data_IF_872652346362
#
_entry.id   IF_872652346362
#
_cell.length_a   1.000
_cell.length_b   1.000
_cell.length_c   1.000
_cell.angle_alpha   90.00
_cell.angle_beta   90.00
_cell.angle_gamma   90.00
#
_symmetry.space_group_name_H-M   'P 1'
#
loop_
_entity.id
_entity.type
_entity.pdbx_description
1 polymer ?
#
# COMPACT_ATOMS: atom_id res chain seq x y z
N UNK A 1 -83.14 4.95 55.65
CA UNK A 1 -83.31 4.17 54.69
C UNK A 1 -82.51 4.81 53.68
N UNK A 2 -81.41 3.08 53.04
CA UNK A 2 -81.01 4.11 51.57
C UNK A 2 -80.78 4.72 51.19
N UNK A 3 -79.31 4.89 50.76
CA UNK A 3 -78.22 4.31 50.70
C UNK A 3 -77.01 5.47 49.77
N UNK A 4 -75.75 5.45 50.67
CA UNK A 4 -75.07 6.30 49.52
C UNK A 4 -73.51 5.25 48.85
N UNK A 5 -73.88 5.38 48.21
CA UNK A 5 -73.07 5.20 47.06
C UNK A 5 -71.81 5.56 46.35
N UNK A 6 -70.45 5.07 47.23
CA UNK A 6 -69.36 5.23 46.47
C UNK A 6 -68.85 4.48 44.92
N UNK A 7 -68.50 5.65 44.65
CA UNK A 7 -68.21 5.61 43.29
C UNK A 7 -66.50 5.93 43.41
N UNK A 8 -65.81 5.04 42.83
CA UNK A 8 -63.90 4.70 42.59
C UNK A 8 -63.77 5.23 41.38
N UNK A 9 -63.24 6.16 40.99
CA UNK A 9 -62.46 6.65 39.40
C UNK A 9 -61.13 5.66 39.21
N UNK A 10 -61.32 4.80 38.36
CA UNK A 10 -60.30 3.71 37.37
C UNK A 10 -59.50 4.95 36.71
N UNK A 11 -58.19 5.43 37.23
CA UNK A 11 -57.89 5.92 35.74
C UNK A 11 -57.23 5.16 34.53
N UNK A 12 -57.67 4.57 33.78
CA UNK A 12 -56.64 4.20 32.69
C UNK A 12 -55.43 4.81 32.35
N UNK A 13 -54.43 3.69 32.09
CA UNK A 13 -53.08 4.46 31.81
C UNK A 13 -53.08 3.84 30.32
N UNK A 14 -53.22 4.51 29.12
CA UNK A 14 -52.68 4.11 28.01
C UNK A 14 -51.07 4.11 27.82
N UNK A 15 -50.49 3.18 27.10
CA UNK A 15 -49.15 2.49 27.30
C UNK A 15 -49.04 3.59 26.23
N UNK A 16 -47.39 4.19 26.15
CA UNK A 16 -46.71 4.82 25.48
C UNK A 16 -46.70 4.60 24.04
N UNK A 17 -46.90 5.00 22.85
CA UNK A 17 -46.63 4.52 21.40
C UNK A 17 -45.40 3.85 21.63
N UNK A 18 -45.10 3.15 20.50
CA UNK A 18 -43.97 2.83 19.87
C UNK A 18 -42.93 3.76 19.37
N UNK A 19 -41.61 3.49 20.00
CA UNK A 19 -40.78 4.44 19.49
C UNK A 19 -40.83 4.28 17.88
N UNK A 20 -40.78 5.56 16.62
CA UNK A 20 -40.48 4.92 15.38
C UNK A 20 -39.36 4.11 15.29
N UNK A 21 -39.50 3.03 14.77
CA UNK A 21 -38.11 2.36 14.39
C UNK A 21 -37.54 3.32 13.29
N UNK A 22 -35.75 3.19 13.48
CA UNK A 22 -34.91 3.89 12.22
C UNK A 22 -35.22 3.66 11.26
N UNK A 23 -35.66 4.59 10.30
CA UNK A 23 -35.93 4.77 9.08
C UNK A 23 -34.00 4.05 8.85
N UNK A 24 -34.33 3.17 7.25
CA UNK A 24 -33.54 2.58 7.04
C UNK A 24 -32.32 3.91 6.32
N UNK A 25 -31.17 3.56 6.55
CA UNK A 25 -30.44 4.75 5.94
C UNK A 25 -30.22 4.30 4.99
N UNK A 26 -30.68 5.64 3.68
CA UNK A 26 -30.56 5.46 2.46
C UNK A 26 -29.75 4.65 1.70
N UNK A 27 -28.53 4.63 2.70
CA UNK A 27 -26.86 4.11 1.68
C UNK A 27 -26.24 2.81 1.66
N UNK A 28 -27.42 1.77 1.91
CA UNK A 28 -27.69 0.67 1.34
C UNK A 28 -27.92 0.19 0.37
N UNK A 29 -27.99 0.13 -0.70
CA UNK A 29 -28.98 -0.06 -1.94
C UNK A 29 -27.83 -0.50 -3.20
N UNK A 30 -26.64 0.08 -2.99
CA UNK A 30 -25.62 -0.54 -3.68
C UNK A 30 -24.38 -1.55 -3.47
N UNK A 31 -24.16 -2.84 -3.32
CA UNK A 31 -23.04 -3.27 -3.34
C UNK A 31 -21.28 -2.51 -3.59
N UNK A 32 -20.75 -2.72 -2.91
CA UNK A 32 -19.47 -2.25 -2.36
C UNK A 32 -18.74 -2.32 -4.03
N UNK A 33 -17.87 -1.33 -4.80
CA UNK A 33 -17.69 -1.22 -5.86
C UNK A 33 -16.75 -2.28 -5.98
N UNK A 34 -15.17 -2.60 -4.90
CA UNK A 34 -14.82 -3.68 -5.10
C UNK A 34 -15.09 -5.16 -4.58
N UNK A 35 -16.35 -5.37 -4.58
CA UNK A 35 -17.64 -6.12 -4.56
C UNK A 35 -17.77 -6.71 -6.22
N UNK A 36 -17.33 -6.21 -7.02
CA UNK A 36 -17.39 -6.75 -8.50
C UNK A 36 -16.16 -7.37 -8.46
N UNK A 37 -15.16 -7.32 -8.09
CA UNK A 37 -13.35 -7.30 -8.45
C UNK A 37 -13.56 -9.35 -9.00
N UNK A 38 -13.15 -9.83 -9.46
CA UNK A 38 -13.44 -11.15 -10.18
C UNK A 38 -11.66 -11.34 -10.08
N UNK A 39 -11.08 -12.36 -9.75
CA UNK A 39 -9.43 -13.21 -9.55
C UNK A 39 -9.12 -13.60 -10.96
N UNK A 40 -10.49 -14.32 -11.23
CA UNK A 40 -10.87 -14.97 -12.48
C UNK A 40 -10.27 -14.53 -13.84
N UNK A 41 -11.05 -13.52 -13.51
CA UNK A 41 -11.05 -12.45 -14.80
C UNK A 41 -9.81 -11.56 -14.97
N UNK A 42 -9.15 -11.17 -13.88
CA UNK A 42 -8.19 -10.64 -13.98
C UNK A 42 -7.07 -11.33 -14.38
N UNK A 43 -6.95 -12.87 -13.95
CA UNK A 43 -6.47 -13.57 -14.21
C UNK A 43 -6.40 -13.37 -15.90
N UNK A 44 -7.23 -13.53 -16.65
CA UNK A 44 -7.58 -13.95 -17.93
C UNK A 44 -7.13 -12.83 -18.81
N UNK A 45 -7.13 -11.91 -18.38
CA UNK A 45 -7.14 -10.54 -18.85
C UNK A 45 -5.54 -9.92 -19.00
N UNK A 46 -4.83 -10.41 -17.70
CA UNK A 46 -3.05 -10.41 -17.50
C UNK A 46 -2.34 -11.69 -18.55
N UNK A 47 -2.99 -12.38 -18.42
CA UNK A 47 -2.94 -13.53 -19.37
C UNK A 47 -2.90 -13.16 -20.99
N UNK A 48 -3.61 -12.58 -21.04
CA UNK A 48 -3.42 -12.11 -22.80
C UNK A 48 -2.65 -10.88 -22.98
N UNK A 49 -2.46 -10.26 -22.08
CA UNK A 49 -1.31 -9.04 -22.30
C UNK A 49 -0.14 -9.64 -22.96
N UNK A 50 0.80 -8.46 -23.40
CA UNK A 50 1.97 -8.95 -24.11
C UNK A 50 3.32 -9.05 -22.63
N UNK A 51 4.30 -9.76 -22.94
CA UNK A 51 5.36 -9.82 -21.26
C UNK A 51 6.44 -9.06 -21.95
N UNK A 52 5.89 -7.45 -22.01
CA UNK A 52 7.04 -6.31 -22.35
C UNK A 52 6.22 -4.64 -21.62
N UNK A 53 6.99 -4.00 -22.03
CA UNK A 53 7.02 -3.05 -20.85
C UNK A 53 5.31 -2.36 -21.33
N UNK A 54 5.05 -2.45 -22.76
CA UNK A 54 3.72 -1.62 -23.23
C UNK A 54 2.68 -2.49 -22.53
N UNK A 55 2.52 -4.10 -22.41
CA UNK A 55 2.09 -4.44 -22.05
C UNK A 55 1.44 -4.50 -20.41
N UNK A 56 2.74 -3.86 -19.79
CA UNK A 56 2.85 -3.86 -18.43
C UNK A 56 2.18 -2.25 -18.22
N UNK A 57 2.35 -1.23 -19.08
CA UNK A 57 1.84 0.03 -18.86
C UNK A 57 0.68 0.43 -19.65
N UNK A 58 -0.02 -0.82 -20.09
CA UNK A 58 -1.63 -0.68 -20.60
C UNK A 58 -1.29 0.38 -21.91
N UNK A 59 -0.08 -0.28 -22.71
CA UNK A 59 -0.08 1.42 -24.14
C UNK A 59 0.63 2.11 -23.68
N UNK A 60 1.20 2.35 -22.65
CA UNK A 60 1.85 3.55 -22.44
C UNK A 60 3.68 3.47 -22.03
N UNK A 61 4.29 2.75 -22.71
CA UNK A 61 5.40 2.75 -22.60
C UNK A 61 6.51 3.97 -22.05
N UNK A 62 6.33 4.97 -22.62
CA UNK A 62 6.44 6.20 -22.76
C UNK A 62 6.21 6.80 -20.79
N UNK A 63 5.69 6.05 -20.04
CA UNK A 63 5.72 6.73 -18.70
C UNK A 63 7.24 6.25 -18.02
N UNK A 64 7.15 4.89 -18.19
CA UNK A 64 8.40 3.84 -17.63
C UNK A 64 9.23 4.31 -16.91
N UNK A 65 9.94 5.86 -17.43
CA UNK A 65 11.40 6.31 -17.37
C UNK A 65 11.40 7.11 -15.91
N UNK A 66 10.33 8.22 -16.46
CA UNK A 66 9.20 9.25 -15.49
C UNK A 66 8.68 8.44 -14.14
N UNK A 67 8.38 7.37 -14.31
CA UNK A 67 7.88 7.08 -12.94
C UNK A 67 9.08 5.97 -12.42
N UNK A 68 10.13 5.14 -12.89
CA UNK A 68 11.34 4.65 -12.24
C UNK A 68 12.00 5.77 -11.61
N UNK A 69 11.98 7.18 -12.24
CA UNK A 69 12.92 8.33 -12.05
C UNK A 69 12.16 8.84 -10.67
N UNK A 70 11.21 8.91 -10.42
CA UNK A 70 10.19 9.56 -9.50
C UNK A 70 10.11 8.20 -8.18
N UNK A 71 10.20 6.90 -8.57
CA UNK A 71 10.15 6.01 -8.06
C UNK A 71 11.48 6.47 -6.91
N UNK A 72 12.62 5.94 -7.88
CA UNK A 72 14.03 5.95 -7.19
C UNK A 72 14.30 7.23 -5.88
N UNK A 73 14.02 8.70 -6.83
CA UNK A 73 13.94 9.60 -5.69
C UNK A 73 12.76 10.02 -4.72
N UNK A 74 12.08 9.19 -4.26
CA UNK A 74 10.67 9.11 -3.31
C UNK A 74 11.36 8.23 -1.79
N UNK A 75 12.08 7.02 -2.87
CA UNK A 75 13.33 5.95 -1.97
C UNK A 75 13.88 6.94 -1.24
N UNK A 76 14.55 7.64 -2.05
CA UNK A 76 15.93 8.36 -1.59
C UNK A 76 15.42 9.72 -0.27
N UNK A 77 14.26 9.89 -0.30
CA UNK A 77 13.75 10.92 0.34
C UNK A 77 13.48 10.32 1.88
N UNK A 78 12.89 9.16 1.82
CA UNK A 78 12.62 8.53 2.87
C UNK A 78 13.62 7.99 3.56
N UNK A 79 14.49 7.23 2.60
CA UNK A 79 15.88 6.82 3.52
C UNK A 79 16.38 7.93 3.91
N UNK A 80 16.26 9.71 3.67
CA UNK A 80 16.67 10.56 4.30
C UNK A 80 15.62 10.43 5.76
N UNK A 81 14.85 10.90 6.04
CA UNK A 81 14.25 11.12 6.98
C UNK A 81 14.30 9.83 8.17
N UNK A 82 14.46 8.73 7.66
CA UNK A 82 15.23 7.69 8.74
C UNK A 82 16.26 7.95 9.45
N UNK A 83 17.29 8.63 8.80
CA UNK A 83 18.59 8.90 9.06
C UNK A 83 18.57 10.41 10.02
N UNK A 84 18.05 11.30 10.27
CA UNK A 84 17.64 12.16 10.73
C UNK A 84 16.82 12.19 12.39
N UNK A 85 16.19 10.87 12.27
CA UNK A 85 15.61 10.67 13.86
C UNK A 85 16.77 10.86 15.13
N UNK A 86 16.97 11.65 16.10
CA UNK A 86 18.05 11.61 16.92
C UNK A 86 18.42 10.92 17.78
N UNK A 87 19.67 9.91 17.07
CA UNK A 87 20.31 9.13 18.23
C UNK A 87 20.21 10.20 19.34
N UNK A 88 19.50 10.04 20.88
CA UNK A 88 20.09 10.71 22.01
C UNK A 88 21.71 10.62 22.01
N UNK A 89 22.62 10.99 21.94
CA UNK A 89 24.34 10.56 22.36
C UNK A 89 25.03 12.11 22.85
N UNK A 90 24.71 12.72 23.67
CA UNK A 90 25.99 13.40 24.40
C UNK A 90 26.27 14.87 23.74
N UNK A 91 26.67 15.56 25.05
CA UNK A 91 26.67 16.90 24.77
C UNK A 91 28.85 16.72 23.95
N UNK A 92 28.56 17.53 22.88
CA UNK A 92 30.00 17.74 23.00
C UNK A 92 29.59 19.69 22.57
N UNK A 93 30.37 20.78 23.23
CA UNK A 93 30.58 21.88 22.96
C UNK A 93 31.83 22.08 22.54
N UNK A 94 31.81 22.92 20.92
CA UNK A 94 32.88 24.05 20.72
C UNK A 94 32.81 24.02 19.34
N UNK A 95 32.58 26.12 19.09
CA UNK A 95 33.05 26.89 18.29
C UNK A 95 33.36 26.54 17.41
N UNK A 96 32.63 27.72 16.22
CA UNK A 96 33.12 28.18 15.25
C UNK A 96 34.49 28.61 14.89
N UNK A 97 34.84 28.01 13.55
CA UNK A 97 36.00 28.76 12.50
C UNK A 97 35.56 28.76 11.56
N UNK A 98 35.18 29.74 10.78
CA UNK A 98 35.09 30.34 9.10
C UNK A 98 35.78 29.21 8.12
N UNK A 99 35.39 28.07 7.48
CA UNK A 99 36.13 28.37 5.94
C UNK A 99 34.55 27.38 5.51
N UNK A 100 33.74 28.13 4.36
CA UNK A 100 32.86 27.53 3.85
C UNK A 100 33.00 26.02 3.56
N UNK A 101 32.77 24.89 3.86
CA UNK A 101 33.40 23.56 3.23
C UNK A 101 32.88 23.22 2.11
N UNK A 102 33.44 22.86 1.45
CA UNK A 102 33.01 22.11 0.13
C UNK A 102 31.99 20.98 0.90
N UNK A 103 31.42 20.48 0.02
CA UNK A 103 30.11 20.00 0.31
C UNK A 103 30.62 18.69 0.19
N UNK A 104 30.48 17.58 1.79
CA UNK A 104 31.15 16.83 1.80
C UNK A 104 30.40 15.45 0.78
N UNK A 105 31.49 15.18 -0.13
CA UNK A 105 30.68 13.76 -0.90
C UNK A 105 29.83 12.43 -0.32
N UNK A 106 28.49 12.87 0.60
CA UNK A 106 28.20 11.51 1.10
C UNK A 106 28.22 10.83 0.11
N UNK A 107 28.80 9.61 1.64
CA UNK A 107 28.96 8.08 0.55
C UNK A 107 27.40 7.50 0.19
N UNK A 108 27.25 7.13 -1.27
CA UNK A 108 26.07 6.30 -1.53
C UNK A 108 25.10 5.78 -0.56
N UNK A 109 23.91 5.81 -0.62
CA UNK A 109 23.20 4.54 0.99
C UNK A 109 23.67 3.05 0.21
N UNK A 110 23.67 2.83 1.62
CA UNK A 110 24.26 1.07 1.78
C UNK A 110 23.11 0.16 0.48
N UNK A 111 23.19 -0.56 -0.07
CA UNK A 111 21.57 -1.28 -0.37
C UNK A 111 21.60 -1.92 0.68
N UNK A 112 19.64 -2.25 0.55
CA UNK A 112 19.01 -3.07 1.61
C UNK A 112 19.23 -4.47 1.41
N UNK A 113 19.31 -5.10 2.22
CA UNK A 113 19.93 -6.64 2.06
C UNK A 113 18.21 -7.23 1.01
N UNK A 114 17.11 -6.94 1.33
CA UNK A 114 15.93 -7.73 0.92
C UNK A 114 14.91 -6.89 0.45
N UNK A 115 14.30 -6.84 -0.44
CA UNK A 115 13.16 -6.23 -1.30
C UNK A 115 12.19 -7.60 -1.68
N UNK A 116 10.71 -6.81 -1.09
CA UNK A 116 9.96 -7.69 -2.25
C UNK A 116 9.30 -6.52 -3.43
N UNK A 117 9.01 -7.59 -4.42
CA UNK A 117 8.33 -6.64 -5.55
C UNK A 117 6.88 -7.05 -5.70
N UNK A 118 5.88 -6.47 -5.69
CA UNK A 118 4.68 -7.14 -5.43
C UNK A 118 4.06 -6.54 -6.49
N UNK A 119 2.69 -7.60 -7.41
CA UNK A 119 2.55 -7.46 -8.72
C UNK A 119 3.38 -7.38 -9.54
N UNK A 120 4.88 -7.98 -9.58
CA UNK A 120 6.10 -7.15 -10.35
C UNK A 120 5.45 -7.34 -11.86
N UNK A 121 4.82 -8.35 -12.29
CA UNK A 121 4.77 -8.55 -13.50
C UNK A 121 6.08 -9.05 -14.39
N UNK A 122 6.56 -8.53 -15.37
CA UNK A 122 7.75 -8.71 -16.12
C UNK A 122 9.35 -8.45 -15.30
N UNK A 123 8.89 -7.93 -13.95
CA UNK A 123 9.70 -6.69 -12.87
C UNK A 123 10.86 -5.72 -14.28
N UNK A 124 9.43 -5.15 -14.54
CA UNK A 124 10.03 -3.57 -14.91
C UNK A 124 10.26 -2.99 -13.35
N UNK A 125 9.61 -2.98 -12.45
CA UNK A 125 10.66 -2.44 -11.31
C UNK A 125 11.79 -2.98 -10.28
N UNK A 126 11.82 -4.41 -10.46
CA UNK A 126 12.67 -5.11 -10.12
C UNK A 126 13.89 -4.89 -10.71
N UNK A 127 14.32 -4.62 -12.21
CA UNK A 127 15.00 -4.55 -12.68
C UNK A 127 15.35 -2.74 -12.93
N UNK A 128 14.41 -1.86 -13.05
CA UNK A 128 14.66 -0.64 -13.19
C UNK A 128 15.03 0.25 -12.27
N UNK A 129 14.72 -0.62 -10.56
CA UNK A 129 15.00 0.06 -9.53
C UNK A 129 15.50 -0.83 -8.53
N UNK A 130 14.54 -2.06 -7.89
CA UNK A 130 14.83 -2.48 -7.14
C UNK A 130 16.20 -3.52 -6.99
N UNK A 131 16.99 -3.33 -7.96
CA UNK A 131 18.22 -4.81 -7.95
C UNK A 131 19.15 -3.06 -7.82
N UNK A 132 18.95 -1.78 -8.04
CA UNK A 132 20.17 -1.03 -7.85
C UNK A 132 19.79 -0.09 -5.90
N UNK A 133 18.84 -0.97 -5.41
CA UNK A 133 18.77 -0.34 -3.88
C UNK A 133 18.65 -1.25 -3.47
N UNK A 134 18.17 -3.09 -3.37
CA UNK A 134 18.33 -4.18 -2.59
C UNK A 134 19.57 -4.87 -3.21
N UNK A 135 20.18 -6.10 -2.14
CA UNK A 135 20.97 -6.89 -2.54
C UNK A 135 20.15 -8.55 -3.47
N UNK A 136 19.13 -8.50 -2.72
CA UNK A 136 18.27 -9.48 -3.23
C UNK A 136 16.54 -8.99 -3.39
N UNK A 137 16.01 -9.53 -4.00
CA UNK A 137 14.32 -8.62 -4.65
C UNK A 137 13.59 -10.28 -4.90
N UNK A 138 12.80 -10.40 -3.92
CA UNK A 138 12.00 -11.06 -4.07
C UNK A 138 10.23 -11.07 -4.42
N UNK A 139 9.83 -11.91 -5.61
CA UNK A 139 8.78 -11.35 -6.31
C UNK A 139 7.65 -12.12 -5.75
N UNK A 140 6.22 -11.17 -5.80
CA UNK A 140 4.86 -11.78 -6.25
C UNK A 140 4.12 -11.43 -7.28
N UNK A 141 3.84 -12.51 -8.11
CA UNK A 141 3.36 -12.59 -9.11
C UNK A 141 2.32 -13.41 -9.68
N UNK A 142 0.97 -13.09 -10.22
CA UNK A 142 0.34 -14.15 -10.59
C UNK A 142 0.30 -15.38 -11.66
N UNK A 143 1.11 -14.65 -12.31
CA UNK A 143 1.14 -14.74 -14.27
C UNK A 143 1.92 -15.62 -14.24
N UNK A 144 2.63 -17.02 -14.42
CA UNK A 144 3.58 -17.68 -14.99
C UNK A 144 4.13 -17.30 -15.90
N UNK A 145 4.06 -16.28 -17.53
CA UNK A 145 4.57 -16.17 -18.39
C UNK A 145 5.33 -15.05 -17.47
N UNK A 146 4.61 -13.67 -16.97
CA UNK A 146 5.56 -12.69 -16.59
C UNK A 146 6.65 -13.56 -15.51
N UNK A 147 6.80 -14.21 -15.03
CA UNK A 147 7.43 -15.04 -13.84
C UNK A 147 8.93 -15.88 -14.42
N UNK A 148 8.10 -16.11 -15.68
CA UNK A 148 9.50 -16.58 -16.73
C UNK A 148 10.22 -15.79 -16.87
N UNK A 149 10.25 -14.23 -17.89
CA UNK A 149 10.66 -13.25 -17.62
C UNK A 149 11.63 -12.82 -16.37
N UNK A 150 11.63 -12.81 -15.17
CA UNK A 150 12.16 -12.72 -14.04
C UNK A 150 13.09 -13.79 -13.46
N UNK A 151 13.01 -15.21 -13.99
CA UNK A 151 13.35 -15.91 -14.06
C UNK A 151 14.59 -16.20 -14.74
N UNK A 152 14.69 -15.38 -16.33
CA UNK A 152 15.71 -15.52 -16.67
C UNK A 152 16.66 -14.28 -16.85
N UNK A 153 16.13 -12.77 -15.56
CA UNK A 153 16.61 -11.66 -15.93
C UNK A 153 18.27 -12.17 -15.03
N UNK A 154 19.08 -11.51 -16.15
CA UNK A 154 20.94 -11.60 -15.94
C UNK A 154 21.20 -9.83 -15.18
N UNK A 155 20.75 -9.39 -14.17
CA UNK A 155 21.41 -8.31 -13.71
C UNK A 155 22.77 -8.40 -14.02
N UNK A 156 23.36 -7.03 -14.24
CA UNK A 156 25.00 -6.47 -13.91
C UNK A 156 25.69 -6.73 -12.88
N UNK A 157 26.77 -7.13 -12.60
CA UNK A 157 27.32 -7.66 -11.77
C UNK A 157 27.42 -6.62 -10.33
N UNK A 158 27.01 -5.27 -10.16
CA UNK A 158 27.26 -4.29 -9.41
C UNK A 158 25.58 -4.40 -9.13
N UNK A 159 24.67 -4.99 -9.75
CA UNK A 159 23.39 -5.19 -9.44
C UNK A 159 22.92 -5.86 -8.07
N UNK A 160 21.69 -6.02 -7.65
CA UNK A 160 21.48 -7.37 -6.82
C UNK A 160 20.76 -8.40 -7.86
N UNK A 161 20.27 -9.21 -7.33
CA UNK A 161 20.12 -10.57 -7.57
C UNK A 161 18.16 -11.18 -7.82
N UNK A 162 17.84 -11.47 -8.44
CA UNK A 162 16.07 -11.81 -7.99
C UNK A 162 16.57 -13.03 -7.27
N UNK A 163 15.75 -13.17 -6.20
CA UNK A 163 15.45 -14.00 -5.32
C UNK A 163 14.45 -15.04 -5.38
N UNK A 164 13.72 -15.23 -4.06
CA UNK A 164 12.27 -16.30 -4.75
C UNK A 164 11.23 -15.22 -5.42
N UNK A 165 10.67 -16.62 -5.93
CA UNK A 165 9.39 -15.76 -6.89
C UNK A 165 8.33 -16.90 -6.52
N UNK A 166 7.47 -16.43 -5.85
CA UNK A 166 5.72 -16.36 -5.85
C UNK A 166 4.78 -16.55 -6.47
N UNK A 167 4.56 -17.73 -7.54
CA UNK A 167 4.35 -17.54 -8.20
C UNK A 167 2.59 -17.91 -7.80
N UNK A 168 2.34 -16.46 -7.34
CA UNK A 168 0.62 -16.68 -6.91
C UNK A 168 0.01 -15.09 -6.80
N UNK A 169 -1.42 -14.86 -6.51
CA UNK A 169 -1.90 -13.50 -6.50
C UNK A 169 -1.72 -13.28 -4.71
N UNK A 170 -1.43 -11.95 -5.05
CA UNK A 170 -1.52 -10.98 -3.65
C UNK A 170 -2.69 -11.39 -2.21
N UNK A 171 -3.88 -11.79 -2.58
CA UNK A 171 -4.49 -12.42 -1.90
C UNK A 171 -3.79 -14.14 -1.52
N UNK A 172 -3.81 -14.82 -2.11
CA UNK A 172 -3.52 -15.32 -1.59
C UNK A 172 -1.80 -15.88 -0.76
N UNK A 173 -0.58 -14.72 -0.75
CA UNK A 173 0.30 -14.80 -0.54
C UNK A 173 0.88 -14.68 0.85
N UNK A 174 2.10 -15.15 1.55
CA UNK A 174 2.19 -15.57 2.46
C UNK A 174 3.64 -15.12 2.59
N UNK A 175 4.33 -14.24 3.51
CA UNK A 175 5.57 -14.32 4.16
C UNK A 175 5.88 -15.91 4.76
N UNK A 176 7.28 -16.19 3.90
CA UNK A 176 8.15 -17.50 4.61
C UNK A 176 8.62 -16.39 5.99
N UNK A 177 8.93 -17.50 6.94
CA UNK A 177 9.14 -16.88 8.60
C UNK A 177 10.30 -16.56 8.34
N UNK A 178 11.71 -17.24 7.13
CA UNK A 178 13.04 -16.50 7.49
C UNK A 178 12.93 -14.79 6.46
N UNK A 179 11.90 -15.37 5.73
CA UNK A 179 11.79 -13.42 5.13
C UNK A 179 11.51 -12.34 6.18
N UNK A 180 12.73 -11.11 6.17
CA UNK A 180 12.43 -9.81 6.75
C UNK A 180 12.90 -9.11 5.78
N UNK A 181 11.83 -8.19 5.04
CA UNK A 181 11.25 -6.88 3.74
C UNK A 181 12.55 -6.20 5.14
N UNK A 182 13.41 -5.22 4.08
CA UNK A 182 13.51 -3.84 4.39
C UNK A 182 12.50 -3.29 3.46
N UNK A 183 12.06 -3.30 2.85
CA UNK A 183 11.26 -2.77 1.91
C UNK A 183 10.60 -3.38 0.85
N UNK A 184 9.01 -3.40 0.88
CA UNK A 184 8.02 -4.41 0.26
C UNK A 184 7.22 -2.93 -0.59
N UNK A 185 7.53 -3.35 -2.04
CA UNK A 185 7.02 -2.41 -2.86
C UNK A 185 5.92 -2.65 -3.87
N UNK A 186 5.08 -2.03 -3.83
CA UNK A 186 3.39 -2.50 -4.19
C UNK A 186 3.21 -1.20 -5.40
N UNK A 187 3.07 -1.72 -6.58
CA UNK A 187 2.68 -0.89 -7.31
C UNK A 187 1.35 -1.16 -8.40
N UNK A 188 0.66 -0.20 -8.80
CA UNK A 188 -0.05 -0.45 -9.59
C UNK A 188 -0.95 -2.09 -9.46
N UNK A 189 -1.28 -2.86 -7.89
CA UNK A 189 -1.57 -3.97 -7.95
C UNK A 189 -2.47 -4.19 -7.14
N UNK A 190 -3.08 -3.08 -5.71
CA UNK A 190 -3.58 -3.24 -5.21
C UNK A 190 -5.13 -2.82 -5.50
N UNK A 191 -5.44 -2.22 -7.06
CA UNK A 191 -6.35 -2.24 -7.11
C UNK A 191 -7.56 -3.39 -7.94
N UNK A 192 -6.46 -4.27 -7.78
CA UNK A 192 -7.22 -6.15 -8.37
C UNK A 192 -7.33 -7.21 -6.96
N UNK A 193 -7.23 -6.00 -5.70
CA UNK A 193 -7.80 -6.51 -4.39
C UNK A 193 -9.17 -5.98 -4.02
N UNK A 194 -9.79 -6.82 -3.43
CA UNK A 194 -10.99 -6.35 -2.44
C UNK A 194 -10.78 -4.98 -1.16
N UNK A 195 -11.48 -4.56 -0.60
CA UNK A 195 -10.86 -3.38 0.35
C UNK A 195 -9.94 -4.31 1.81
N UNK A 196 -10.90 -5.78 1.74
CA UNK A 196 -10.61 -6.63 2.92
C UNK A 196 -9.47 -7.17 2.59
N UNK A 197 -9.35 -7.80 1.29
CA UNK A 197 -8.17 -8.44 1.14
C UNK A 197 -6.94 -7.04 0.94
N UNK A 198 -6.69 -6.34 0.58
CA UNK A 198 -5.92 -5.47 0.53
C UNK A 198 -5.70 -5.00 1.85
N UNK A 199 -6.03 -4.60 2.74
CA UNK A 199 -6.04 -4.64 4.57
C UNK A 199 -5.48 -5.77 5.34
N UNK A 200 -5.54 -7.18 4.30
CA UNK A 200 -5.37 -8.48 4.99
C UNK A 200 -4.05 -8.42 4.43
N UNK A 201 -3.59 -7.86 2.96
CA UNK A 201 -2.21 -8.26 2.34
C UNK A 201 -1.35 -6.99 3.03
N UNK A 202 -1.43 -6.12 3.42
CA UNK A 202 -0.91 -4.86 4.24
C UNK A 202 -0.76 -5.34 5.52
N UNK A 203 -1.81 -6.26 6.37
CA UNK A 203 -0.98 -6.73 7.53
C UNK A 203 0.25 -7.61 7.33
N UNK A 204 -0.07 -8.40 6.64
CA UNK A 204 0.71 -9.44 6.35
C UNK A 204 2.37 -8.89 5.87
N UNK A 205 2.12 -7.71 5.29
CA UNK A 205 3.44 -7.40 4.41
C UNK A 205 4.25 -6.59 5.77
N UNK A 206 3.80 -6.17 6.77
CA UNK A 206 3.79 -5.10 7.53
C UNK A 206 4.34 -6.32 8.74
N UNK A 207 3.67 -7.33 8.95
CA UNK A 207 4.61 -8.14 9.67
C UNK A 207 5.86 -8.91 8.97
N UNK A 208 5.89 -9.07 8.09
CA UNK A 208 6.58 -9.29 7.05
C UNK A 208 8.52 -8.27 7.18
N UNK A 209 8.24 -7.22 7.82
CA UNK A 209 8.91 -6.08 8.18
C UNK A 209 10.35 -6.15 8.59
N UNK A 210 11.53 -6.18 8.36
CA UNK A 210 12.87 -5.99 8.94
C UNK A 210 12.57 -5.38 10.17
N UNK A 211 13.17 -5.66 11.51
CA UNK A 211 13.11 -4.79 13.04
C UNK A 211 11.41 -5.02 13.01
N UNK A 212 10.77 -5.59 12.76
CA UNK A 212 9.38 -5.19 13.10
C UNK A 212 9.09 -6.40 14.53
N UNK A 213 8.77 -6.16 15.73
CA UNK A 213 8.39 -6.99 16.57
C UNK A 213 6.90 -6.67 17.28
N UNK A 214 6.17 -7.92 16.90
CA UNK A 214 4.96 -7.86 17.76
C UNK A 214 5.07 -8.18 19.14
N UNK A 215 5.40 -6.44 19.70
CA UNK A 215 5.96 -6.57 21.17
C UNK A 215 4.83 -6.94 22.10
N UNK A 216 4.87 -7.07 22.90
CA UNK A 216 3.94 -7.67 24.03
C UNK A 216 2.85 -6.49 25.32
N UNK A 217 2.39 -6.38 24.13
CA UNK A 217 1.33 -5.18 24.59
C UNK A 217 1.86 -4.11 25.63
N UNK A 218 3.13 -3.73 25.86
CA UNK A 218 3.22 -3.10 26.88
C UNK A 218 4.09 -1.68 25.93
N UNK A 219 4.30 -0.20 26.25
CA UNK A 219 4.30 0.89 25.43
C UNK A 219 5.57 0.86 25.11
N UNK A 220 6.22 0.36 23.62
CA UNK A 220 6.59 0.96 22.93
C UNK A 220 6.57 0.81 21.28
N UNK A 221 6.53 1.82 20.93
CA UNK A 221 6.75 2.02 19.13
C UNK A 221 7.44 1.05 18.98
N UNK A 222 7.00 -0.31 18.07
CA UNK A 222 7.85 -1.30 17.56
C UNK A 222 8.17 -0.88 16.30
N UNK A 223 9.61 0.03 16.64
CA UNK A 223 9.90 0.82 15.29
C UNK A 223 10.51 -0.43 14.31
N UNK A 224 9.48 -1.24 13.09
CA UNK A 224 10.15 -1.28 12.51
C UNK A 224 11.27 -0.68 11.30
N UNK A 225 12.51 -1.09 10.79
CA UNK A 225 13.03 -0.55 10.32
C UNK A 225 12.81 -0.37 8.84
N UNK A 226 12.18 -1.17 8.31
CA UNK A 226 11.27 -1.72 6.75
C UNK A 226 10.03 -0.52 6.89
N UNK A 227 10.01 -0.75 5.26
CA UNK A 227 9.20 0.11 4.28
C UNK A 227 7.99 -0.87 3.39
N UNK A 228 6.78 -0.41 3.95
CA UNK A 228 6.09 -0.61 2.60
C UNK A 228 6.04 0.74 2.01
N UNK A 229 5.75 0.76 0.78
CA UNK A 229 5.74 1.50 -0.40
C UNK A 229 5.03 1.13 -1.35
N UNK A 230 3.52 2.16 -1.13
CA UNK A 230 2.43 2.09 -2.49
C UNK A 230 2.87 3.21 -3.31
N UNK A 231 2.50 2.73 -4.71
CA UNK A 231 2.74 3.74 -5.75
C UNK A 231 1.06 2.80 -6.33
N UNK A 232 -0.36 3.65 -6.45
CA UNK A 232 -1.48 3.82 -6.91
C UNK A 232 -1.96 5.13 -7.91
N UNK A 233 -2.74 4.69 -8.64
CA UNK A 233 -3.40 5.15 -9.14
C UNK A 233 -4.36 6.12 -8.62
N UNK A 234 -5.23 7.04 -8.19
CA UNK A 234 -5.92 7.94 -7.80
C UNK A 234 -7.62 8.04 -8.81
N UNK A 235 -8.28 7.69 -8.05
CA UNK A 235 -9.76 8.33 -8.51
C UNK A 235 -9.95 9.61 -8.73
N UNK A 236 -10.25 9.92 -9.49
CA UNK A 236 -10.85 11.37 -9.91
C UNK A 236 -12.34 11.97 -9.99
N UNK A 237 -13.15 10.82 -9.99
CA UNK A 237 -14.30 11.12 -9.27
C UNK A 237 -14.65 12.51 -8.51
N UNK A 238 -15.75 13.07 -8.89
CA UNK A 238 -15.72 14.93 -8.38
C UNK A 238 -15.84 14.46 -7.12
N UNK A 239 -16.77 13.16 -6.47
CA UNK A 239 -17.21 13.15 -4.90
C UNK A 239 -16.04 12.46 -4.25
N UNK A 240 -15.23 11.88 -5.11
CA UNK A 240 -14.09 10.86 -4.09
C UNK A 240 -14.63 9.49 -4.05
N UNK A 241 -15.79 9.09 -4.87
CA UNK A 241 -15.47 8.05 -4.73
C UNK A 241 -14.90 6.67 -5.88
N UNK A 242 -15.06 5.54 -5.09
CA UNK A 242 -14.39 4.67 -6.38
C UNK A 242 -14.59 4.51 -7.64
N UNK A 243 -13.95 3.87 -8.44
CA UNK A 243 -14.44 3.73 -9.81
C UNK A 243 -13.57 2.19 -9.92
N UNK A 244 -14.53 1.66 -10.22
CA UNK A 244 -14.61 0.38 -10.93
C UNK A 244 -13.88 0.31 -12.29
N UNK A 245 -13.29 -0.83 -12.99
CA UNK A 245 -13.11 -0.98 -14.79
C UNK A 245 -13.09 -2.81 -15.15
N UNK A 246 -14.21 -2.70 -15.64
CA UNK A 246 -14.64 -3.93 -16.00
C UNK A 246 -13.54 -4.72 -17.09
N UNK A 247 -12.58 -3.65 -17.44
CA UNK A 247 -11.54 -4.37 -18.35
C UNK A 247 -10.76 -5.21 -17.82
N UNK A 248 -9.95 -4.91 -16.89
CA UNK A 248 -9.41 -5.93 -15.76
C UNK A 248 -9.82 -6.08 -14.84
N UNK A 249 -11.21 -5.92 -14.13
CA UNK A 249 -11.63 -6.20 -13.01
C UNK A 249 -11.09 -5.83 -11.86
N UNK A 250 -10.86 -4.77 -11.69
CA UNK A 250 -9.81 -3.33 -10.98
C UNK A 250 -10.67 -2.38 -10.15
N UNK A 251 -10.47 -1.81 -9.12
CA UNK A 251 -10.83 -0.68 -8.23
C UNK A 251 -9.63 0.24 -8.59
N UNK A 252 -9.74 1.91 -8.99
CA UNK A 252 -9.12 2.67 -9.04
C UNK A 252 -10.00 3.65 -8.01
N UNK A 253 -9.03 4.00 -6.57
CA UNK A 253 -9.75 4.00 -5.24
C UNK A 253 -9.45 5.58 -4.80
N UNK A 254 -10.01 5.92 -4.28
CA UNK A 254 -9.90 7.68 -4.14
C UNK A 254 -8.30 7.63 -2.66
N UNK A 255 -8.15 8.78 -2.92
CA UNK A 255 -6.80 8.92 -1.84
C UNK A 255 -7.34 8.58 -0.45
N UNK A 256 -8.71 9.42 -0.38
CA UNK A 256 -9.31 8.87 1.36
C UNK A 256 -9.47 7.55 1.03
N UNK A 257 -9.77 7.16 0.94
CA UNK A 257 -10.05 5.41 0.61
C UNK A 257 -8.87 4.93 1.10
N UNK A 258 -7.47 4.89 -0.04
CA UNK A 258 -6.70 4.44 0.54
C UNK A 258 -5.82 4.52 1.95
N UNK A 259 -6.08 5.61 2.73
CA UNK A 259 -5.74 6.42 3.86
C UNK A 259 -6.33 5.47 4.61
N UNK A 260 -7.87 5.40 4.60
CA UNK A 260 -8.50 4.51 5.56
C UNK A 260 -8.29 3.06 5.41
N UNK A 261 -7.81 2.17 4.35
CA UNK A 261 -7.28 0.74 4.39
C UNK A 261 -5.53 0.62 5.06
N UNK A 262 -5.06 2.11 5.11
CA UNK A 262 -3.61 2.00 5.71
C UNK A 262 -4.02 2.00 7.04
N UNK A 263 -4.71 3.08 7.33
CA UNK A 263 -5.15 2.81 8.79
C UNK A 263 -5.95 1.79 9.52
N UNK A 264 -6.99 1.04 9.10
CA UNK A 264 -7.44 -0.07 9.36
C UNK A 264 -6.25 -1.27 9.18
N UNK A 265 -5.43 -1.55 8.59
CA UNK A 265 -4.37 -2.31 8.23
C UNK A 265 -3.07 -2.07 9.42
N UNK A 266 -3.57 -1.22 9.97
CA UNK A 266 -2.44 -0.75 11.58
C UNK A 266 -1.28 0.17 10.88
N UNK A 267 -1.15 0.81 10.04
CA UNK A 267 0.01 1.60 9.07
C UNK A 267 -0.26 2.92 9.56
N UNK A 268 0.91 3.60 9.59
CA UNK A 268 0.92 5.06 9.80
C UNK A 268 2.01 5.60 8.59
N UNK A 269 1.48 6.65 7.71
CA UNK A 269 2.01 7.18 6.57
C UNK A 269 3.71 7.84 6.30
N UNK A 270 4.46 8.01 6.81
CA UNK A 270 5.71 8.31 7.17
C UNK A 270 5.86 9.40 5.75
N UNK A 271 5.41 9.31 4.85
CA UNK A 271 6.03 10.38 3.65
C UNK A 271 4.60 9.81 2.56
N UNK A 272 3.90 10.94 1.70
CA UNK A 272 3.31 10.83 1.12
C UNK A 272 3.81 12.00 -0.49
N UNK A 273 4.28 11.62 -2.23
CA UNK A 273 4.13 12.36 -3.11
C UNK A 273 2.92 12.22 -3.88
N UNK A 274 2.92 13.12 -4.61
CA UNK A 274 2.46 12.79 -6.10
C UNK A 274 3.50 12.81 -7.20
N UNK A 275 2.70 12.00 -8.25
CA UNK A 275 3.91 11.51 -9.13
C UNK A 275 3.86 12.66 -9.97
N UNK A 276 4.39 13.29 -10.70
CA UNK A 276 4.93 14.57 -11.62
C UNK A 276 5.10 13.98 -13.12
N UNK A 277 5.04 15.05 -13.73
CA UNK A 277 5.37 14.38 -15.51
C UNK A 277 4.41 13.88 -16.43
N UNK A 278 3.50 13.08 -15.84
CA UNK A 278 2.53 12.44 -16.44
C UNK A 278 1.74 12.50 -17.31
N UNK A 279 1.51 12.27 -18.39
CA UNK A 279 0.18 12.82 -19.09
C UNK A 279 -1.42 13.23 -19.00
N UNK A 280 -1.86 14.52 -19.00
CA UNK A 280 -3.00 14.79 -18.37
C UNK A 280 -3.86 13.99 -18.44
N UNK A 281 -3.79 13.21 -19.51
CA UNK A 281 -5.17 12.21 -19.04
C UNK A 281 -5.23 10.88 -18.67
N UNK A 282 -3.89 10.72 -18.02
CA UNK A 282 -4.17 9.72 -17.26
C UNK A 282 -4.49 10.17 -15.92
N UNK A 283 -4.92 8.93 -15.18
CA UNK A 283 -5.25 9.25 -13.66
C UNK A 283 -4.29 9.81 -12.68
N UNK A 284 -4.13 10.23 -11.86
CA UNK A 284 -3.26 10.59 -10.91
C UNK A 284 -2.81 9.77 -10.41
N UNK A 285 -1.22 9.92 -9.99
CA UNK A 285 -0.69 8.57 -8.82
C UNK A 285 0.09 9.33 -7.87
N UNK A 286 -0.27 8.34 -6.81
CA UNK A 286 0.34 9.02 -5.55
C UNK A 286 1.19 7.60 -4.81
N UNK A 287 2.57 7.98 -4.02
CA UNK A 287 3.18 7.29 -3.78
C UNK A 287 2.94 7.58 -2.61
N UNK A 288 3.51 6.47 -1.43
CA UNK A 288 3.24 6.22 0.10
C UNK A 288 4.32 5.04 0.83
N UNK A 289 4.57 6.26 1.74
CA UNK A 289 5.89 5.31 2.35
C UNK A 289 5.10 4.84 4.17
N UNK A 290 4.94 3.85 4.03
CA UNK A 290 4.20 3.35 5.19
C UNK A 290 5.10 2.58 6.02
N UNK A 291 4.74 2.67 7.10
CA UNK A 291 4.86 1.54 8.14
C UNK A 291 4.03 1.27 9.59
N UNK A 292 4.23 0.52 10.63
CA UNK A 292 3.31 0.01 11.54
C UNK A 292 3.43 1.33 12.54
N UNK A 293 2.08 1.30 13.33
CA UNK A 293 1.78 2.38 14.31
C UNK A 293 3.09 2.14 15.25
#
# INVERSE_FOLDING_TARGET
MATTTSQSQSQSQHPPDPDPSPEPNPDTTNPPLDSQISHTHQLSYWSSQTADITGMLGGYPQVSRIDLQASKNFIAKVRRLSRQSPSQDTHASSSNNGKSPATPIRPAPKKLNLALDCGAGIGRITSGLLLNVAHTVDIVEPVPKFTDVLSQLKPSPDQGKVGQIFNVGLESWSPPADRKYDLVWVQWCLGHLTDKQAVMFLKLAAGSLAGYDEGDGDEGEGEAQGWIMVKENLSTDEWGEDLFDDVDSSVTRSDQKFKQLFEEAGLKIVRSDVQSGFPKSLYPVRMYALRPK
#
